data_IF_589721388877
#
_entry.id   IF_589721388877
#
_cell.length_a   1.000
_cell.length_b   1.000
_cell.length_c   1.000
_cell.angle_alpha   90.00
_cell.angle_beta   90.00
_cell.angle_gamma   90.00
#
_symmetry.space_group_name_H-M   'P 1'
#
loop_
_entity.id
_entity.type
_entity.pdbx_description
1 polymer ?
#
# COMPACT_ATOMS: atom_id res chain seq x y z
N UNK A 1 -35.30 -32.86 17.82
CA UNK A 1 -35.34 -31.37 17.77
C UNK A 1 -34.14 -31.05 18.78
N UNK A 2 -33.33 -30.85 18.22
CA UNK A 2 -31.90 -30.13 19.42
C UNK A 2 -31.82 -28.62 18.60
N UNK A 3 -31.58 -28.01 19.60
CA UNK A 3 -31.84 -26.56 19.34
C UNK A 3 -29.94 -25.99 18.93
N UNK A 4 -29.75 -24.89 18.33
CA UNK A 4 -28.31 -24.41 17.86
C UNK A 4 -27.99 -24.02 18.45
N UNK A 5 -26.63 -24.21 18.98
CA UNK A 5 -25.95 -23.59 20.54
C UNK A 5 -25.54 -21.90 19.44
N UNK A 6 -25.39 -21.06 19.99
CA UNK A 6 -25.04 -19.90 19.28
C UNK A 6 -23.60 -19.25 20.09
N UNK A 7 -22.88 -18.92 18.34
CA UNK A 7 -21.86 -18.83 18.37
C UNK A 7 -21.32 -17.78 19.07
N UNK A 8 -20.67 -17.57 20.65
CA UNK A 8 -20.04 -16.15 21.26
C UNK A 8 -19.08 -16.03 20.14
N UNK A 9 -19.40 -14.71 19.95
CA UNK A 9 -18.41 -14.00 19.03
C UNK A 9 -16.96 -13.61 20.10
N UNK A 10 -15.52 -13.48 19.56
CA UNK A 10 -14.87 -12.82 21.00
C UNK A 10 -14.49 -11.18 20.33
N UNK A 11 -14.79 -10.75 21.59
CA UNK A 11 -15.10 -9.70 21.70
C UNK A 11 -13.60 -9.09 22.02
N UNK A 12 -12.59 -8.69 21.10
CA UNK A 12 -11.38 -8.94 21.10
C UNK A 12 -10.84 -7.30 20.98
N UNK A 13 -11.53 -6.72 20.40
CA UNK A 13 -11.14 -4.80 20.13
C UNK A 13 -11.45 -4.17 20.93
N UNK A 14 -12.67 -5.05 21.86
CA UNK A 14 -12.91 -3.66 23.28
C UNK A 14 -11.68 -3.93 24.29
N UNK A 15 -11.26 -4.82 24.48
CA UNK A 15 -10.35 -5.25 25.47
C UNK A 15 -8.72 -4.28 25.07
N UNK A 16 -8.10 -4.34 24.04
CA UNK A 16 -6.82 -3.11 23.51
C UNK A 16 -7.00 -2.17 23.57
N UNK A 17 -8.43 -1.36 23.17
CA UNK A 17 -8.84 -0.07 23.74
C UNK A 17 -9.02 0.21 25.19
N UNK A 18 -9.37 -0.59 25.83
CA UNK A 18 -9.71 -0.65 27.26
C UNK A 18 -8.26 -0.71 27.67
N UNK A 19 -7.35 -1.09 27.67
CA UNK A 19 -5.71 -0.88 28.23
C UNK A 19 -5.05 0.19 27.77
N UNK A 20 -5.20 0.41 26.16
CA UNK A 20 -4.91 1.75 26.09
C UNK A 20 -5.39 3.00 26.83
N UNK A 21 -6.44 3.07 26.95
CA UNK A 21 -7.26 4.36 27.86
C UNK A 21 -6.87 3.76 29.34
N UNK A 22 -6.40 2.90 29.99
CA UNK A 22 -6.20 2.29 31.14
C UNK A 22 -5.39 2.79 31.79
N UNK A 23 -3.87 2.75 30.51
CA UNK A 23 -2.20 3.08 30.53
C UNK A 23 -2.36 4.37 30.51
N UNK A 24 -2.85 5.51 29.35
CA UNK A 24 -3.50 7.11 29.55
C UNK A 24 -4.05 7.63 30.89
N UNK A 25 -4.94 6.67 31.35
CA UNK A 25 -5.26 7.85 32.35
C UNK A 25 -4.83 7.18 33.75
N UNK A 26 -3.95 6.25 34.11
CA UNK A 26 -2.41 5.99 34.84
C UNK A 26 -1.93 6.81 34.71
N UNK A 27 -1.34 7.03 33.31
CA UNK A 27 -0.24 8.78 33.81
C UNK A 27 -0.54 9.79 33.99
N UNK A 28 -2.08 9.90 33.51
CA UNK A 28 -2.49 11.01 33.99
C UNK A 28 -2.97 11.35 35.61
N UNK A 29 -3.33 9.98 35.86
CA UNK A 29 -3.49 10.12 37.90
C UNK A 29 -2.21 10.25 38.60
N UNK A 30 -0.92 9.61 37.70
CA UNK A 30 0.32 9.77 38.34
C UNK A 30 0.57 11.65 38.52
N UNK A 31 1.08 11.84 37.01
CA UNK A 31 0.87 13.50 37.13
C UNK A 31 0.18 14.23 37.87
N UNK A 32 -1.76 14.01 37.95
CA UNK A 32 -2.31 14.39 38.95
C UNK A 32 -1.94 14.33 40.56
N UNK A 33 -1.48 13.71 40.97
CA UNK A 33 -1.19 12.78 42.45
C UNK A 33 0.26 13.66 42.58
N UNK A 34 1.25 13.75 41.65
CA UNK A 34 2.77 14.34 41.73
C UNK A 34 2.50 15.82 41.81
N UNK A 35 1.18 16.61 41.10
CA UNK A 35 0.93 17.94 41.16
C UNK A 35 0.29 18.19 42.39
N UNK A 36 -0.41 17.20 42.52
CA UNK A 36 -1.10 17.57 44.25
C UNK A 36 -0.18 17.33 45.07
N UNK A 37 0.67 16.08 45.38
CA UNK A 37 1.68 16.51 46.55
C UNK A 37 2.38 17.84 46.25
N UNK A 38 2.75 17.97 45.24
CA UNK A 38 3.59 19.34 45.19
C UNK A 38 2.83 20.52 45.62
N UNK A 39 1.25 20.62 45.39
CA UNK A 39 0.49 21.80 45.80
C UNK A 39 -0.02 21.37 47.33
N UNK A 40 -0.46 20.71 48.05
CA UNK A 40 -0.22 20.19 49.43
C UNK A 40 0.65 19.97 50.54
N UNK A 41 1.94 19.50 49.85
CA UNK A 41 3.24 19.78 50.85
C UNK A 41 3.69 20.89 51.49
N UNK A 42 3.02 21.55 52.28
CA UNK A 42 3.32 23.15 52.61
C UNK A 42 4.76 22.79 53.41
N UNK A 43 6.18 23.14 52.58
CA UNK A 43 7.58 22.87 53.58
C UNK A 43 9.21 22.44 52.81
N UNK A 44 8.24 21.59 51.91
CA UNK A 44 9.99 20.72 51.40
C UNK A 44 9.95 22.00 50.07
N UNK A 45 11.36 22.52 50.58
CA UNK A 45 12.35 23.08 49.94
C UNK A 45 12.12 22.64 47.93
N UNK A 46 11.38 23.19 47.27
CA UNK A 46 11.93 23.10 45.88
C UNK A 46 12.99 22.97 45.42
N UNK A 47 13.76 22.02 45.82
CA UNK A 47 15.21 21.28 45.59
C UNK A 47 15.26 20.84 44.01
N UNK A 48 15.91 21.45 42.70
CA UNK A 48 16.05 21.06 41.28
C UNK A 48 15.57 19.22 41.48
N UNK A 49 14.81 19.08 40.58
CA UNK A 49 14.41 17.38 40.38
C UNK A 49 15.85 16.76 39.81
N UNK A 50 15.88 15.85 40.84
CA UNK A 50 17.48 14.92 40.49
C UNK A 50 17.21 14.73 39.23
N UNK A 51 18.73 15.29 38.47
CA UNK A 51 19.38 14.89 37.30
C UNK A 51 18.56 14.19 36.48
N UNK A 52 18.64 12.81 37.19
CA UNK A 52 18.51 11.48 37.03
C UNK A 52 16.91 11.26 36.39
N UNK A 53 16.32 11.80 36.81
CA UNK A 53 14.63 12.02 37.15
C UNK A 53 14.00 12.78 35.97
N UNK A 54 15.06 13.78 35.78
CA UNK A 54 14.81 14.75 34.71
C UNK A 54 15.04 14.22 33.12
N UNK A 55 16.21 13.21 33.32
CA UNK A 55 16.35 12.15 32.26
C UNK A 55 15.88 11.59 31.94
N UNK A 56 15.14 10.65 32.67
CA UNK A 56 14.06 9.86 32.72
C UNK A 56 12.69 10.17 31.99
N UNK A 57 12.26 11.11 32.79
CA UNK A 57 11.18 11.69 32.06
C UNK A 57 11.10 12.31 30.51
N UNK A 58 12.65 12.71 30.07
CA UNK A 58 12.71 13.53 28.81
C UNK A 58 12.85 12.00 28.02
N UNK A 59 13.39 10.99 28.17
CA UNK A 59 13.74 9.89 27.59
C UNK A 59 12.06 9.65 27.14
N UNK A 60 11.14 8.77 28.61
CA UNK A 60 10.12 8.48 28.34
C UNK A 60 9.41 8.87 27.39
N UNK A 61 9.17 10.64 27.88
CA UNK A 61 8.40 11.58 26.60
C UNK A 61 8.99 11.50 25.08
N UNK A 62 10.15 11.57 24.98
CA UNK A 62 10.44 11.11 23.33
C UNK A 62 10.43 9.79 22.99
N UNK A 63 10.41 8.72 23.77
CA UNK A 63 9.88 7.36 22.96
C UNK A 63 8.42 7.10 23.21
N UNK A 64 7.54 8.31 23.96
CA UNK A 64 6.07 7.93 23.71
C UNK A 64 5.81 8.19 22.50
N UNK A 65 6.38 10.02 22.55
CA UNK A 65 6.20 10.91 21.15
C UNK A 65 6.53 9.93 19.55
N UNK A 66 7.73 9.11 19.81
CA UNK A 66 8.26 8.38 18.81
C UNK A 66 6.67 6.86 18.66
N UNK A 67 7.05 6.32 19.44
CA UNK A 67 5.53 5.61 19.17
C UNK A 67 4.54 5.82 19.41
N UNK A 68 3.76 7.65 19.64
CA UNK A 68 3.01 7.72 19.03
C UNK A 68 2.38 8.08 17.29
N UNK A 69 4.34 8.45 16.81
CA UNK A 69 4.24 8.84 15.62
C UNK A 69 4.13 7.28 14.73
N UNK A 70 5.23 6.39 15.33
CA UNK A 70 4.73 5.17 14.11
C UNK A 70 3.23 4.58 14.56
N UNK A 71 2.70 4.52 15.47
CA UNK A 71 1.22 4.32 15.65
C UNK A 71 0.17 5.48 14.22
N UNK A 72 0.32 6.68 14.20
CA UNK A 72 -0.20 7.43 13.29
C UNK A 72 0.02 7.34 12.00
N UNK A 73 1.13 6.52 11.90
CA UNK A 73 1.87 6.56 10.31
C UNK A 73 1.26 6.29 9.36
N UNK A 74 0.06 4.90 9.14
CA UNK A 74 -0.46 4.61 8.84
C UNK A 74 -1.58 5.68 7.69
N UNK A 75 -2.04 6.06 8.81
CA UNK A 75 -3.05 6.96 8.78
C UNK A 75 -2.69 8.89 8.18
N UNK A 76 -1.72 9.15 8.26
CA UNK A 76 -1.14 9.65 7.45
C UNK A 76 -0.69 9.96 6.36
N UNK A 77 0.15 8.36 5.87
CA UNK A 77 0.39 8.33 4.56
C UNK A 77 -0.92 8.18 3.89
N UNK A 78 -1.76 7.64 4.20
CA UNK A 78 -3.34 7.28 3.67
C UNK A 78 -4.15 8.95 3.24
N UNK A 79 -4.05 9.22 4.29
CA UNK A 79 -4.84 10.88 4.18
C UNK A 79 -3.31 11.72 3.51
N UNK A 80 -2.48 11.89 3.02
CA UNK A 80 -1.26 12.70 2.54
C UNK A 80 -1.74 11.81 0.78
N UNK A 81 -1.36 10.73 0.61
CA UNK A 81 -0.85 9.96 -0.49
C UNK A 81 -2.30 8.98 -1.05
N UNK A 82 -3.53 9.11 -0.58
CA UNK A 82 -3.80 7.70 -1.15
C UNK A 82 -4.80 8.07 -2.57
N UNK A 83 -5.03 9.71 -2.94
CA UNK A 83 -5.02 10.05 -4.35
C UNK A 83 -3.79 9.75 -5.64
N UNK A 84 -2.56 9.92 -5.12
CA UNK A 84 -1.63 9.53 -5.69
C UNK A 84 -1.64 7.92 -6.26
N UNK A 85 -2.27 7.12 -5.14
CA UNK A 85 -2.39 5.49 -5.80
C UNK A 85 -3.51 4.97 -6.21
N UNK A 86 -3.63 4.36 -7.51
CA UNK A 86 -4.48 3.99 -8.36
C UNK A 86 -4.42 2.83 -8.76
N UNK A 87 -6.12 2.40 -8.83
CA UNK A 87 -5.84 1.12 -9.08
C UNK A 87 -5.61 0.49 -10.59
N UNK A 88 -4.86 0.04 -11.16
CA UNK A 88 -4.58 -0.39 -12.57
C UNK A 88 -5.88 -1.41 -13.29
N UNK A 89 -6.55 -1.31 -13.92
CA UNK A 89 -6.51 -2.31 -14.95
C UNK A 89 -6.41 -2.86 -16.45
N UNK A 90 -6.01 -3.71 -17.02
CA UNK A 90 -5.76 -4.04 -18.35
C UNK A 90 -6.42 -4.74 -18.66
N UNK A 91 -6.59 -5.24 -19.96
CA UNK A 91 -6.70 -6.17 -21.05
C UNK A 91 -5.56 -6.13 -21.90
N UNK A 92 -5.16 -7.62 -22.17
CA UNK A 92 -3.94 -8.29 -22.77
C UNK A 92 -4.28 -9.18 -23.81
N UNK A 93 -3.31 -9.58 -24.91
CA UNK A 93 -3.39 -10.75 -25.64
C UNK A 93 -1.82 -11.25 -26.56
N UNK A 94 -1.96 -12.68 -26.06
CA UNK A 94 -1.11 -13.04 -26.96
C UNK A 94 -1.57 -13.75 -27.77
N UNK A 95 -0.53 -14.00 -29.36
CA UNK A 95 -1.01 -14.58 -29.99
C UNK A 95 -0.36 -14.71 -31.02
N UNK A 96 -0.79 -15.57 -32.76
CA UNK A 96 0.68 -15.43 -33.69
C UNK A 96 -0.48 -14.57 -34.51
N UNK A 97 0.21 -14.26 -35.77
CA UNK A 97 -0.01 -13.08 -36.83
C UNK A 97 -0.77 -13.99 -37.27
N UNK A 98 -2.02 -13.08 -37.68
CA UNK A 98 -3.52 -13.89 -38.33
C UNK A 98 -3.80 -14.87 -37.87
N UNK A 99 -3.82 -14.81 -36.70
CA UNK A 99 -4.69 -15.91 -36.04
C UNK A 99 -5.42 -15.13 -35.04
N UNK A 100 -6.68 -15.61 -34.08
CA UNK A 100 -6.77 -15.61 -33.17
C UNK A 100 -6.21 -15.31 -32.05
N UNK A 101 -6.59 -15.02 -31.01
CA UNK A 101 -5.59 -14.57 -30.09
C UNK A 101 -5.27 -16.09 -29.26
N UNK A 102 -4.32 -16.61 -28.62
CA UNK A 102 -4.30 -18.09 -28.12
C UNK A 102 -4.80 -17.57 -26.58
N UNK A 103 -3.99 -16.34 -25.93
CA UNK A 103 -4.22 -15.95 -24.69
C UNK A 103 -4.94 -14.65 -25.00
N UNK A 104 -6.46 -14.22 -24.20
CA UNK A 104 -7.11 -13.12 -23.91
C UNK A 104 -7.11 -12.65 -22.77
N UNK A 105 -6.80 -12.49 -22.01
CA UNK A 105 -6.68 -12.19 -20.66
C UNK A 105 -6.60 -10.83 -19.78
N UNK A 106 -7.07 -10.52 -18.26
CA UNK A 106 -7.02 -9.34 -17.56
C UNK A 106 -5.99 -9.37 -16.84
N UNK A 107 -5.60 -8.21 -16.15
CA UNK A 107 -4.60 -7.79 -15.53
C UNK A 107 -4.78 -6.94 -14.78
N UNK A 108 -4.82 -6.77 -13.25
CA UNK A 108 -5.45 -5.78 -12.23
C UNK A 108 -3.67 -6.02 -11.16
N UNK A 109 -3.34 -4.66 -10.83
CA UNK A 109 -3.09 -4.44 -9.91
C UNK A 109 -3.15 -2.79 -9.31
N UNK A 110 -2.13 -2.27 -8.65
CA UNK A 110 -2.05 -1.00 -8.02
C UNK A 110 -0.81 -0.04 -9.04
N UNK A 111 -0.60 1.11 -8.90
CA UNK A 111 0.03 1.77 -9.02
C UNK A 111 0.36 3.37 -8.56
N UNK A 112 1.44 3.90 -8.45
CA UNK A 112 1.61 5.20 -7.77
C UNK A 112 2.57 5.96 -8.19
N UNK A 113 2.52 7.80 -8.51
CA UNK A 113 3.11 8.43 -8.86
C UNK A 113 4.39 8.50 -8.05
N UNK A 114 5.38 8.71 -9.09
CA UNK A 114 6.92 9.10 -8.77
C UNK A 114 7.76 10.21 -9.23
N UNK A 115 6.82 10.81 -10.03
CA UNK A 115 7.22 12.11 -10.75
C UNK A 115 5.85 12.63 -11.77
N UNK A 116 6.04 14.04 -12.74
CA UNK A 116 4.73 14.23 -13.51
C UNK A 116 4.87 13.72 -14.50
N UNK A 117 3.38 12.45 -14.34
CA UNK A 117 2.94 11.97 -15.14
C UNK A 117 3.36 10.50 -15.34
N UNK A 118 4.37 10.43 -14.81
CA UNK A 118 5.10 9.22 -14.30
C UNK A 118 4.53 7.89 -13.21
N UNK A 119 4.40 6.98 -13.28
CA UNK A 119 3.81 6.10 -12.60
C UNK A 119 4.84 4.74 -12.41
N UNK A 120 4.77 4.35 -10.95
CA UNK A 120 5.44 2.91 -10.51
C UNK A 120 4.53 2.10 -10.54
N UNK A 121 4.94 0.46 -10.62
CA UNK A 121 4.45 -0.42 -10.82
C UNK A 121 5.18 -1.19 -10.60
N UNK A 122 4.22 -2.84 -10.85
CA UNK A 122 5.21 -3.93 -10.94
C UNK A 122 5.61 -4.25 -12.51
N UNK A 123 6.71 -5.10 -13.07
CA UNK A 123 6.60 -5.38 -14.51
C UNK A 123 5.45 -6.37 -14.95
N UNK A 124 5.13 -6.96 -14.31
CA UNK A 124 4.42 -8.50 -14.45
C UNK A 124 2.56 -7.54 -14.66
N UNK A 125 2.61 -6.40 -14.21
CA UNK A 125 1.18 -5.47 -14.56
C UNK A 125 1.36 -4.65 -15.41
N UNK A 126 2.35 -4.03 -15.98
CA UNK A 126 2.92 -3.37 -16.93
C UNK A 126 3.25 -3.83 -18.01
N UNK A 127 3.38 -5.46 -18.05
CA UNK A 127 3.86 -6.72 -19.26
C UNK A 127 3.00 -7.78 -18.59
N UNK A 128 1.61 -7.60 -18.54
CA UNK A 128 1.33 -8.77 -18.12
C UNK A 128 1.68 -10.49 -18.49
N UNK A 129 2.36 -10.61 -19.43
CA UNK A 129 2.83 -12.12 -20.16
C UNK A 129 4.27 -12.26 -19.27
N UNK A 130 4.91 -11.13 -18.65
CA UNK A 130 5.57 -11.47 -17.90
C UNK A 130 6.33 -12.31 -16.51
N UNK A 131 6.30 -13.48 -16.50
CA UNK A 131 6.33 -13.91 -15.36
C UNK A 131 5.22 -14.80 -15.54
N UNK A 132 4.41 -15.32 -16.16
CA UNK A 132 3.51 -16.25 -16.67
C UNK A 132 3.96 -17.23 -17.64
N UNK A 133 4.17 -18.72 -17.30
CA UNK A 133 4.73 -19.53 -18.24
C UNK A 133 4.42 -19.99 -19.53
N UNK A 134 3.27 -19.81 -19.64
CA UNK A 134 2.46 -20.17 -20.45
C UNK A 134 2.65 -19.00 -21.80
N UNK A 135 2.16 -17.80 -21.59
CA UNK A 135 2.34 -16.68 -22.46
C UNK A 135 4.18 -16.67 -22.65
N UNK A 136 4.83 -16.78 -21.99
CA UNK A 136 6.02 -16.56 -22.41
C UNK A 136 6.66 -17.66 -23.28
N UNK A 137 6.41 -19.15 -23.02
CA UNK A 137 6.26 -20.28 -23.98
C UNK A 137 5.84 -19.85 -25.30
N UNK A 138 4.79 -19.14 -25.60
CA UNK A 138 4.25 -18.91 -26.97
C UNK A 138 5.20 -17.86 -27.47
N UNK A 139 5.48 -16.62 -26.88
CA UNK A 139 6.19 -15.79 -27.23
C UNK A 139 7.41 -16.28 -27.64
N UNK A 140 8.04 -17.61 -27.05
CA UNK A 140 9.44 -18.03 -27.35
C UNK A 140 8.94 -18.79 -28.49
N UNK A 141 7.81 -19.24 -28.80
CA UNK A 141 6.91 -19.84 -29.94
C UNK A 141 7.60 -18.91 -30.71
N UNK A 142 7.53 -17.99 -31.38
CA UNK A 142 7.35 -16.92 -32.27
C UNK A 142 5.57 -15.98 -32.03
N UNK A 143 4.88 -16.04 -31.12
CA UNK A 143 4.02 -15.37 -30.70
C UNK A 143 4.19 -13.83 -30.33
N UNK A 144 3.24 -13.15 -30.60
CA UNK A 144 3.55 -12.04 -29.79
C UNK A 144 2.14 -11.16 -28.84
N UNK A 145 2.71 -10.77 -28.22
CA UNK A 145 2.57 -10.19 -26.65
C UNK A 145 1.96 -8.71 -27.05
N UNK A 146 0.04 -8.01 -26.82
CA UNK A 146 -0.12 -6.80 -26.93
C UNK A 146 -0.90 -6.52 -25.52
N UNK A 147 -0.93 -5.45 -25.28
CA UNK A 147 -1.76 -4.37 -24.61
C UNK A 147 -2.63 -4.03 -25.76
N UNK A 148 -4.02 -4.38 -25.07
CA UNK A 148 -5.07 -3.93 -25.85
C UNK A 148 -5.69 -2.92 -25.00
N UNK A 149 -5.33 -2.62 -23.73
CA UNK A 149 -5.68 -1.30 -22.48
C UNK A 149 -5.37 -1.84 -21.53
N UNK A 150 -4.46 -0.69 -20.84
CA UNK A 150 -4.09 -0.66 -19.83
C UNK A 150 -4.74 1.64 -19.82
N UNK A 151 -5.21 0.94 -18.08
CA UNK A 151 -5.80 2.10 -17.52
C UNK A 151 -5.50 2.53 -15.90
N UNK A 152 -5.69 3.60 -15.48
CA UNK A 152 -5.91 3.83 -14.00
C UNK A 152 -6.48 4.39 -13.58
N UNK A 153 -7.54 3.71 -12.70
CA UNK A 153 -8.96 4.71 -11.71
C UNK A 153 -8.05 5.21 -10.26
N UNK A 154 -7.70 6.51 -10.20
CA UNK A 154 -7.08 7.75 -9.16
C UNK A 154 -8.27 7.69 -8.25
N UNK A 155 -8.66 7.30 -6.83
CA UNK A 155 -9.62 7.99 -5.95
C UNK A 155 -10.12 9.15 -6.04
N UNK A 156 -11.13 9.78 -5.98
CA UNK A 156 -12.04 10.96 -6.42
C UNK A 156 -12.13 11.22 -8.17
N UNK A 157 -11.03 10.52 -8.80
CA UNK A 157 -11.25 10.86 -10.57
C UNK A 157 -12.71 9.99 -10.82
N UNK A 158 -13.55 10.41 -11.52
CA UNK A 158 -14.79 9.64 -12.33
C UNK A 158 -14.73 8.87 -13.80
N UNK A 159 -13.41 8.78 -14.18
CA UNK A 159 -12.76 8.28 -15.03
C UNK A 159 -11.66 8.05 -15.12
N UNK A 160 -11.03 6.86 -15.71
CA UNK A 160 -9.90 6.42 -15.84
C UNK A 160 -8.89 6.99 -16.45
N UNK A 161 -7.59 6.74 -16.46
CA UNK A 161 -6.67 7.60 -17.25
C UNK A 161 -6.04 6.46 -17.97
N UNK A 162 -5.40 6.71 -19.09
CA UNK A 162 -4.81 5.76 -19.80
C UNK A 162 -3.31 5.79 -19.83
N UNK A 163 -2.66 4.92 -19.35
CA UNK A 163 -1.58 4.17 -19.36
C UNK A 163 -0.75 3.87 -20.38
N UNK A 164 0.79 4.42 -20.65
CA UNK A 164 1.59 3.98 -22.13
C UNK A 164 2.71 3.52 -21.28
N UNK A 165 3.15 2.57 -22.13
CA UNK A 165 4.31 1.91 -21.77
C UNK A 165 5.72 2.66 -21.55
N UNK A 166 6.57 3.00 -20.32
CA UNK A 166 7.30 3.70 -20.22
C UNK A 166 8.97 2.83 -20.17
N UNK A 167 9.03 2.26 -18.84
CA UNK A 167 10.54 1.32 -19.00
C UNK A 167 10.27 0.49 -18.16
N UNK A 168 10.91 -0.41 -18.37
CA UNK A 168 10.78 -2.00 -17.63
C UNK A 168 12.17 -2.42 -17.02
N UNK A 169 12.29 -2.63 -15.64
CA UNK A 169 13.66 -3.47 -15.16
C UNK A 169 13.89 -4.94 -16.02
N UNK A 170 15.07 -4.85 -16.62
CA UNK A 170 15.82 -6.22 -16.86
C UNK A 170 15.80 -7.00 -16.07
N UNK A 171 16.17 -6.97 -14.52
CA UNK A 171 16.93 -7.83 -13.61
C UNK A 171 15.87 -7.67 -12.79
N UNK A 172 14.45 -6.99 -12.35
CA UNK A 172 13.73 -6.71 -11.36
C UNK A 172 12.01 -6.88 -11.68
N UNK A 173 11.33 -7.00 -11.41
CA UNK A 173 9.91 -7.27 -11.29
C UNK A 173 9.22 -5.01 -11.10
N UNK A 174 9.78 -4.48 -12.14
CA UNK A 174 9.45 -3.08 -11.85
C UNK A 174 9.11 -2.47 -13.07
N UNK A 175 8.30 -1.42 -13.31
CA UNK A 175 7.70 -0.80 -14.48
C UNK A 175 7.72 0.71 -13.80
N UNK A 176 8.46 1.73 -14.69
CA UNK A 176 7.72 3.14 -14.59
C UNK A 176 6.76 3.51 -16.12
N UNK A 177 5.53 3.69 -16.08
CA UNK A 177 4.72 4.49 -17.06
C UNK A 177 4.20 5.14 -16.83
N UNK A 178 4.16 5.62 -18.14
CA UNK A 178 3.57 7.45 -18.91
C UNK A 178 2.28 7.16 -18.41
N UNK A 179 2.01 8.61 -18.02
CA UNK A 179 0.41 8.73 -17.72
C UNK A 179 0.06 9.48 -19.28
N UNK A 180 -0.93 9.52 -20.00
CA UNK A 180 -1.50 9.73 -21.08
C UNK A 180 -1.94 11.26 -20.97
N UNK A 181 -2.53 11.24 -19.98
CA UNK A 181 -3.47 13.04 -19.92
C UNK A 181 -2.73 13.39 -18.53
N UNK A 182 -1.50 14.10 -18.65
CA UNK A 182 -1.20 14.66 -17.41
C UNK A 182 -2.04 15.20 -16.49
N UNK A 183 -2.72 16.49 -16.83
CA UNK A 183 -4.29 17.06 -16.56
C UNK A 183 -4.76 16.49 -15.37
N UNK A 184 -5.11 15.27 -15.79
CA UNK A 184 -6.04 14.07 -14.57
C UNK A 184 -5.35 13.62 -13.37
N UNK A 185 -3.81 14.26 -12.90
CA UNK A 185 -2.73 13.78 -11.86
C UNK A 185 -1.84 15.24 -11.56
N UNK A 186 -2.72 16.38 -11.94
CA UNK A 186 -2.11 18.07 -11.83
C UNK A 186 -2.79 18.22 -10.19
N UNK A 187 -1.56 18.21 -9.42
CA UNK A 187 -1.59 18.69 -8.20
C UNK A 187 -1.67 17.78 -7.03
N UNK A 188 -1.74 17.09 -7.44
CA UNK A 188 -1.68 15.08 -6.91
C UNK A 188 0.45 15.45 -6.46
N UNK A 189 0.21 14.90 -4.84
CA UNK A 189 1.42 15.09 -4.30
C UNK A 189 2.50 13.10 -5.32
N UNK A 190 3.17 13.87 -5.34
CA UNK A 190 4.08 12.79 -6.00
C UNK A 190 4.75 11.91 -4.62
N UNK A 191 5.23 10.68 -4.49
CA UNK A 191 5.54 9.98 -3.84
C UNK A 191 7.02 9.74 -3.62
N UNK A 192 7.56 10.26 -2.08
CA UNK A 192 9.36 10.32 -2.00
C UNK A 192 9.51 9.37 -1.82
N UNK A 193 10.38 8.89 -2.88
CA UNK A 193 11.36 7.72 -2.82
C UNK A 193 12.41 8.32 -1.49
N UNK A 194 12.54 6.83 -0.82
CA UNK A 194 13.96 6.51 0.60
C UNK A 194 14.76 6.39 -0.32
N UNK A 195 15.49 7.35 0.43
CA UNK A 195 17.36 7.28 0.50
C UNK A 195 18.03 6.73 1.04
N UNK A 196 18.38 5.30 1.04
CA UNK A 196 19.12 4.41 1.39
C UNK A 196 18.22 2.68 1.67
N UNK A 197 19.25 2.53 2.31
CA UNK A 197 18.78 0.46 2.59
C UNK A 197 18.00 0.51 3.54
N UNK A 198 16.54 0.21 3.52
CA UNK A 198 15.42 -0.03 4.37
C UNK A 198 16.32 -1.37 5.18
N UNK A 199 15.83 -1.50 6.84
CA UNK A 199 17.17 -2.37 7.84
C UNK A 199 15.18 -3.48 8.23
N UNK A 200 16.01 -4.49 8.37
CA UNK A 200 15.01 -5.49 8.93
C UNK A 200 14.60 -4.96 10.52
N UNK A 201 13.53 -5.31 10.55
CA UNK A 201 12.83 -4.73 12.15
C UNK A 201 12.09 -3.36 11.52
N UNK A 202 12.05 -2.49 10.93
CA UNK A 202 11.43 -1.26 10.69
C UNK A 202 9.97 -1.48 10.19
N UNK A 203 9.28 -1.12 10.52
CA UNK A 203 7.68 -0.40 10.27
C UNK A 203 7.53 -0.48 8.94
N UNK A 204 6.56 -0.84 8.60
CA UNK A 204 6.67 -0.86 6.78
C UNK A 204 4.87 -0.87 7.16
N UNK A 205 4.33 0.12 6.20
CA UNK A 205 3.04 0.26 5.57
C UNK A 205 3.17 -0.03 3.91
N UNK A 206 2.17 -0.54 3.93
CA UNK A 206 1.37 -0.85 2.48
C UNK A 206 0.33 -0.30 2.14
N UNK A 207 0.56 0.08 1.01
CA UNK A 207 -1.30 0.84 0.23
C UNK A 207 -1.34 0.28 -1.30
N UNK A 208 -2.64 -0.40 -1.44
CA UNK A 208 -2.96 -0.98 -2.74
C UNK A 208 -4.25 -1.22 -2.65
N UNK A 209 -4.80 -2.38 -3.90
CA UNK A 209 -5.87 -2.27 -4.68
C UNK A 209 -6.10 -3.72 -3.87
N UNK A 210 -5.80 -4.73 -2.71
CA UNK A 210 -5.87 -6.22 -2.55
C UNK A 210 -7.23 -6.67 -3.14
N UNK A 211 -7.31 -7.68 -3.79
CA UNK A 211 -8.40 -8.25 -4.68
C UNK A 211 -9.09 -7.51 -5.74
N UNK A 212 -8.77 -6.53 -5.96
CA UNK A 212 -8.95 -5.57 -7.38
C UNK A 212 -10.11 -4.58 -6.85
N UNK A 213 -11.17 -4.97 -7.88
CA UNK A 213 -12.40 -4.68 -7.99
C UNK A 213 -13.25 -5.33 -7.50
N UNK A 214 -12.93 -6.67 -7.12
CA UNK A 214 -13.76 -7.64 -5.88
C UNK A 214 -13.62 -7.07 -4.59
N UNK A 215 -11.92 -6.87 -4.37
CA UNK A 215 -12.09 -6.23 -2.66
C UNK A 215 -13.08 -4.45 -3.00
N UNK A 216 -13.10 -4.08 -3.50
CA UNK A 216 -13.76 -2.67 -3.58
C UNK A 216 -15.28 -2.47 -3.69
N UNK A 217 -15.91 -4.01 -4.13
CA UNK A 217 -17.40 -3.93 -4.44
C UNK A 217 -17.67 -4.68 -2.93
N UNK A 218 -16.80 -5.08 -2.09
CA UNK A 218 -16.79 -5.93 -0.65
C UNK A 218 -16.99 -5.19 0.52
N UNK A 219 -16.25 -4.02 0.27
CA UNK A 219 -16.24 -2.48 0.92
C UNK A 219 -17.09 -1.56 0.74
N UNK A 220 -17.80 -1.66 -0.62
CA UNK A 220 -19.00 -0.50 -0.67
C UNK A 220 -20.50 -0.99 0.03
N UNK A 221 -21.21 0.02 0.12
CA UNK A 221 -22.66 -0.04 0.65
C UNK A 221 -23.34 -1.33 0.08
N UNK A 222 -24.02 -1.63 0.99
CA UNK A 222 -25.06 -2.99 0.53
C UNK A 222 -26.07 -3.13 -0.43
N UNK A 223 -26.42 -1.79 -1.22
CA UNK A 223 -27.07 -1.66 -2.59
C UNK A 223 -25.73 -2.03 -3.64
N UNK A 224 -25.02 -0.94 -3.43
CA UNK A 224 -24.08 -1.74 -4.33
C UNK A 224 -23.18 -2.23 -4.46
N UNK A 225 -23.01 -3.37 -3.53
CA UNK A 225 -22.13 -4.40 -3.14
C UNK A 225 -23.39 -5.71 -4.35
N UNK A 226 -24.69 -5.63 -4.00
CA UNK A 226 -25.53 -6.68 -4.58
C UNK A 226 -26.02 -6.46 -5.82
N UNK A 227 -25.71 -5.34 -6.61
CA UNK A 227 -25.25 -4.85 -8.12
C UNK A 227 -24.36 -5.25 -8.63
N UNK A 228 -22.94 -4.68 -7.95
CA UNK A 228 -21.79 -5.42 -8.74
C UNK A 228 -20.86 -6.82 -8.12
N UNK A 229 -21.82 -7.51 -7.69
CA UNK A 229 -20.99 -8.41 -6.39
C UNK A 229 -20.43 -9.53 -7.64
N UNK A 230 -21.07 -9.53 -9.01
CA UNK A 230 -20.86 -10.35 -9.76
C UNK A 230 -19.80 -9.85 -11.10
N UNK A 231 -19.77 -8.80 -11.39
CA UNK A 231 -18.92 -8.01 -11.66
C UNK A 231 -17.72 -7.82 -11.30
N UNK A 232 -16.94 -8.44 -10.50
CA UNK A 232 -15.73 -8.31 -9.79
C UNK A 232 -14.70 -8.30 -10.89
N UNK A 233 -14.70 -8.35 -12.04
CA UNK A 233 -13.59 -8.34 -13.32
C UNK A 233 -14.00 -7.43 -14.32
N UNK A 234 -15.10 -6.60 -14.48
CA UNK A 234 -15.55 -6.30 -15.06
C UNK A 234 -15.33 -4.93 -15.33
N UNK A 235 -14.44 -3.92 -16.40
CA UNK A 235 -14.11 -2.62 -16.19
C UNK A 235 -15.36 -1.45 -15.96
N UNK A 236 -16.51 -2.29 -16.25
CA UNK A 236 -17.85 -1.39 -16.49
C UNK A 236 -17.69 -1.44 -14.68
N UNK A 237 -17.82 -2.30 -13.69
CA UNK A 237 -18.04 -2.35 -12.23
C UNK A 237 -16.59 -1.43 -12.31
N UNK A 238 -15.73 -1.22 -12.27
CA UNK A 238 -14.58 -0.57 -12.14
C UNK A 238 -14.85 1.33 -12.38
N UNK A 239 -15.30 1.36 -13.64
CA UNK A 239 -16.28 2.85 -13.96
C UNK A 239 -17.00 3.02 -12.86
N UNK A 240 -18.38 2.21 -12.43
CA UNK A 240 -19.22 2.79 -11.99
C UNK A 240 -18.43 3.26 -10.30
N UNK A 241 -17.88 2.27 -9.52
CA UNK A 241 -17.23 2.25 -8.63
C UNK A 241 -16.77 3.75 -8.45
N UNK A 242 -15.87 4.01 -9.69
CA UNK A 242 -15.35 5.49 -10.16
C UNK A 242 -15.66 6.96 -9.95
N UNK A 243 -16.76 6.56 -10.97
CA UNK A 243 -18.45 7.68 -10.45
C UNK A 243 -19.15 7.76 -9.22
N UNK A 244 -18.79 7.13 -8.55
CA UNK A 244 -19.24 6.52 -7.24
C UNK A 244 -18.55 6.81 -5.93
N UNK A 245 -17.64 7.62 -6.57
CA UNK A 245 -16.22 7.66 -5.60
C UNK A 245 -15.86 6.72 -4.65
N UNK A 246 -16.42 5.32 -5.11
CA UNK A 246 -15.35 3.81 -4.54
C UNK A 246 -14.48 3.51 -4.93
N UNK A 247 -13.36 3.85 -5.57
CA UNK A 247 -12.00 3.69 -5.15
C UNK A 247 -11.18 3.58 -4.42
N UNK A 248 -10.70 2.96 -3.53
CA UNK A 248 -10.95 3.22 -2.39
C UNK A 248 -9.38 1.79 -2.15
N UNK A 249 -7.97 2.76 -1.98
CA UNK A 249 -7.21 1.79 -1.40
C UNK A 249 -7.21 0.91 -0.02
N UNK A 250 -6.68 -0.27 0.30
CA UNK A 250 -6.40 -0.76 1.53
C UNK A 250 -5.07 -0.68 1.88
N UNK A 251 -4.76 0.04 3.29
CA UNK A 251 -3.64 0.21 4.22
C UNK A 251 -3.28 -1.14 4.85
N UNK A 252 -1.89 -1.61 4.43
CA UNK A 252 -2.15 -2.66 5.59
C UNK A 252 -0.71 -2.56 6.55
N UNK A 253 -0.09 -3.35 7.73
CA UNK A 253 1.15 -2.48 8.12
C UNK A 253 1.59 -3.94 8.90
N UNK A 254 3.00 -4.11 8.82
CA UNK A 254 4.10 -5.09 9.57
C UNK A 254 5.43 -4.34 9.83
N UNK A 255 6.06 -5.41 9.76
CA UNK A 255 7.57 -5.26 9.79
C UNK A 255 8.69 -5.52 8.45
N UNK A 256 9.63 -5.00 8.16
CA UNK A 256 10.33 -5.54 7.69
C UNK A 256 11.05 -6.79 7.80
N UNK A 257 10.84 -7.95 7.75
CA UNK A 257 11.60 -9.08 8.09
C UNK A 257 13.31 -9.60 7.63
N UNK A 258 13.24 -8.97 5.79
CA UNK A 258 14.45 -9.57 5.61
C UNK A 258 14.82 -8.41 4.64
N UNK A 259 16.12 -8.39 4.29
CA UNK A 259 16.04 -7.32 2.67
C UNK A 259 17.73 -8.75 2.11
N UNK A 260 17.25 -8.94 0.88
CA UNK A 260 17.88 -10.17 0.32
C UNK A 260 18.30 -9.56 -1.15
N UNK A 261 19.48 -8.50 -1.66
CA UNK A 261 19.71 -7.83 -2.80
C UNK A 261 18.70 -6.32 -2.55
N UNK A 262 17.68 -6.65 -4.26
CA UNK A 262 16.57 -5.92 -4.24
C UNK A 262 15.42 -5.93 -3.50
N UNK A 263 15.33 -7.50 -2.98
CA UNK A 263 13.85 -7.95 -2.34
C UNK A 263 14.06 -7.74 -0.75
N UNK A 264 12.78 -7.41 -0.74
CA UNK A 264 12.28 -6.81 0.67
C UNK A 264 11.03 -7.69 1.05
N UNK A 265 11.24 -8.82 2.03
CA UNK A 265 10.52 -9.56 2.84
C UNK A 265 10.07 -9.09 3.90
N UNK A 266 8.71 -9.00 3.84
CA UNK A 266 7.67 -8.14 4.96
C UNK A 266 6.48 -9.00 5.45
N UNK A 267 6.16 -8.77 6.72
CA UNK A 267 4.56 -9.63 7.31
C UNK A 267 3.88 -8.61 7.05
N UNK A 268 3.54 -7.19 6.40
CA UNK A 268 2.26 -6.67 6.08
C UNK A 268 1.35 -7.39 5.10
N UNK A 269 0.29 -7.92 5.04
CA UNK A 269 -0.59 -8.71 4.49
C UNK A 269 -0.69 -7.72 3.05
N UNK A 270 -1.17 -8.74 1.94
CA UNK A 270 -1.21 -8.56 0.84
C UNK A 270 -2.01 -9.64 -0.11
N UNK A 271 -2.64 -8.84 -1.58
CA UNK A 271 -3.54 -10.11 -2.08
C UNK A 271 -3.19 -9.97 -3.87
N UNK A 272 -3.29 -10.36 -4.55
CA UNK A 272 -3.78 -9.99 -6.11
C UNK A 272 -4.68 -8.66 -5.95
N UNK A 273 -3.68 -8.05 -6.86
CA UNK A 273 -4.28 -6.62 -7.33
C UNK A 273 -3.30 -5.30 -6.21
N UNK A 274 -2.96 -6.02 -5.19
CA UNK A 274 -2.02 -5.49 -4.17
C UNK A 274 -0.56 -4.77 -5.16
N UNK A 275 -0.10 -5.91 -6.16
CA UNK A 275 0.79 -5.62 -6.50
C UNK A 275 1.12 -4.26 -7.40
N UNK A 276 1.99 -3.42 -6.89
CA UNK A 276 2.56 -2.62 -7.94
C UNK A 276 1.85 -1.23 -6.37
N UNK A 277 1.70 -1.64 -5.26
CA UNK A 277 1.60 -0.78 -4.32
C UNK A 277 2.80 -0.20 -3.45
N UNK A 278 2.59 1.16 -3.45
CA UNK A 278 4.18 1.72 -2.12
C UNK A 278 4.02 0.78 -1.19
N UNK A 279 5.18 0.51 -0.90
CA UNK A 279 5.51 -0.25 0.70
C UNK A 279 6.88 1.44 1.19
N UNK A 280 6.02 1.63 2.36
CA UNK A 280 6.24 2.90 3.16
C UNK A 280 7.35 2.66 4.36
N UNK A 281 8.11 3.33 4.58
CA UNK A 281 8.47 3.30 6.25
C UNK A 281 8.43 4.44 7.07
N UNK A 282 8.29 4.47 8.16
CA UNK A 282 8.38 5.18 9.06
C UNK A 282 8.47 6.74 9.14
N UNK A 283 8.82 7.53 8.38
CA UNK A 283 9.59 8.33 7.60
C UNK A 283 8.32 9.20 6.46
N UNK A 284 6.95 8.59 5.90
CA UNK A 284 6.28 8.29 4.74
C UNK A 284 7.01 8.56 3.69
N UNK A 285 8.19 7.85 3.43
CA UNK A 285 8.84 7.77 2.37
C UNK A 285 8.59 5.99 1.79
N UNK A 286 9.01 5.96 0.18
CA UNK A 286 8.76 5.01 -0.38
C UNK A 286 10.34 3.96 -0.28
N UNK A 287 10.04 3.11 0.63
CA UNK A 287 11.35 2.18 0.38
C UNK A 287 11.24 1.08 -0.60
N UNK A 288 9.66 0.35 -0.99
CA UNK A 288 9.93 -0.56 -2.25
C UNK A 288 8.52 -0.38 -3.00
N UNK A 289 8.10 -1.67 -3.41
CA UNK A 289 6.99 -1.60 -4.55
C UNK A 289 6.57 -3.25 -4.03
N UNK A 290 5.31 -3.03 -3.11
CA UNK A 290 4.70 -4.29 -3.42
C UNK A 290 4.61 -5.53 -4.45
N UNK A 291 4.93 -6.57 -4.52
CA UNK A 291 5.10 -7.58 -5.62
C UNK A 291 4.50 -8.86 -5.61
N UNK A 292 4.90 -9.52 -4.85
CA UNK A 292 3.99 -11.03 -4.50
C UNK A 292 3.69 -11.17 -3.12
N UNK A 293 3.73 -12.49 -2.61
CA UNK A 293 3.40 -13.13 -1.79
C UNK A 293 3.90 -15.09 -1.20
N UNK A 294 4.28 -15.53 -0.42
CA UNK A 294 4.78 -16.49 -0.66
C UNK A 294 3.27 -17.44 0.03
N UNK A 295 3.10 -18.03 -0.47
CA UNK A 295 1.93 -18.90 -0.09
C UNK A 295 1.98 -20.12 0.85
N UNK A 296 1.07 -19.66 2.00
CA UNK A 296 1.49 -20.59 3.09
C UNK A 296 1.94 -19.84 4.28
N UNK A 297 2.93 -18.77 4.19
CA UNK A 297 3.37 -17.90 4.89
C UNK A 297 3.01 -16.75 5.28
N UNK A 298 2.46 -16.61 5.99
CA UNK A 298 1.65 -14.92 6.57
C UNK A 298 2.80 -13.92 6.58
N UNK A 299 4.10 -14.40 6.99
CA UNK A 299 5.23 -13.16 7.08
C UNK A 299 5.90 -12.94 5.80
N UNK A 300 5.80 -13.84 4.89
CA UNK A 300 6.21 -14.01 3.63
C UNK A 300 5.31 -12.58 2.41
N UNK A 301 5.22 -11.33 2.67
CA UNK A 301 5.15 -10.42 1.47
C UNK A 301 6.20 -10.35 0.94
N UNK A 302 6.64 -10.42 -0.77
CA UNK A 302 7.63 -9.65 -1.09
C UNK A 302 7.18 -8.20 -2.00
N UNK A 303 8.19 -7.53 -1.30
CA UNK A 303 8.20 -6.25 -2.45
C UNK A 303 10.13 -6.40 -3.06
N UNK A 304 10.16 -5.27 -3.76
CA UNK A 304 10.97 -4.53 -4.55
C UNK A 304 11.91 -3.68 -4.20
N UNK A 305 13.01 -3.48 -3.78
CA UNK A 305 13.28 -2.13 -3.29
C UNK A 305 13.08 -1.05 -4.75
N UNK A 306 12.96 0.25 -3.80
CA UNK A 306 12.57 1.72 -4.38
C UNK A 306 13.83 2.29 -5.16
N UNK A 307 14.93 1.85 -4.56
CA UNK A 307 16.26 1.79 -5.13
C UNK A 307 16.48 1.65 -6.89
N UNK A 308 15.35 0.27 -7.20
CA UNK A 308 16.12 0.09 -8.64
C UNK A 308 14.73 0.62 -9.05
N UNK A 309 13.81 1.63 -9.07
CA UNK A 309 12.82 2.16 -9.79
C UNK A 309 13.19 3.66 -9.96
N UNK A 310 14.94 3.98 -9.50
CA UNK A 310 15.41 5.46 -9.59
C UNK A 310 15.58 5.42 -11.24
N UNK A 311 16.66 4.39 -11.37
CA UNK A 311 16.74 4.20 -13.39
C UNK A 311 16.33 4.20 -14.36
N UNK A 312 14.72 3.94 -13.78
CA UNK A 312 13.83 3.39 -14.47
C UNK A 312 12.84 4.97 -14.64
N UNK A 313 12.87 5.71 -13.86
CA UNK A 313 12.46 7.32 -13.83
C UNK A 313 13.40 7.71 -14.42
N UNK A 314 14.94 8.13 -14.28
CA UNK A 314 15.62 8.53 -15.19
C UNK A 314 15.43 8.51 -16.90
N UNK A 315 15.41 7.13 -17.22
CA UNK A 315 15.49 6.81 -18.38
C UNK A 315 13.96 7.07 -19.39
N UNK A 316 13.01 6.98 -18.37
CA UNK A 316 11.62 7.70 -18.71
C UNK A 316 11.93 9.22 -19.18
N UNK A 317 12.43 9.78 -18.11
CA UNK A 317 12.77 11.51 -18.14
C UNK A 317 13.18 12.20 -19.00
N UNK A 318 14.41 10.91 -19.12
CA UNK A 318 15.51 11.60 -20.45
C UNK A 318 14.63 11.63 -21.50
N UNK A 319 13.80 11.11 -22.23
CA UNK A 319 13.07 10.51 -23.21
C UNK A 319 11.90 11.69 -23.81
N UNK A 320 11.60 12.59 -22.70
CA UNK A 320 10.50 13.50 -22.41
C UNK A 320 11.07 15.06 -22.90
#
# INVERSE_FOLDING_TARGET
MSEPEACQEPNTVSDSWQQAVQGVLAVVLLLGAVAMFHYYAPGTAQGPMPDELHQQVQRLTQEVAQLQQQQAMPALVLSRYRNSIGYIYGVYQVGYANQPATIRARVSGTGFLVGDGLLATNRHVAEPWYGDSEAEGLIQGGATAMLESLVIFFPGSPTPVRLTPGAVSSTGDLAVLKIEDRDAVRGLPVLPLAKGIALPGELVTVIGYPMGIAGMVAKSPSGIYKRLAYRHNDITAASELAALSLIRPSTTCGHLGDVVGDKLIYDAPTAHGGSGGPVFNENAEVIGVNSAYIDGFSGGTLGVSAEALRPLIEAVGKRQ
#
